data_IF_445484150405
#
_entry.id   IF_445484150405
#
_cell.length_a   1.000
_cell.length_b   1.000
_cell.length_c   1.000
_cell.angle_alpha   90.00
_cell.angle_beta   90.00
_cell.angle_gamma   90.00
#
_symmetry.space_group_name_H-M   'P 1'
#
loop_
_entity.id
_entity.type
_entity.pdbx_description
1 polymer ?
#
# COMPACT_ATOMS: atom_id res chain seq x y z
N UNK A 1 5.73 89.81 40.83
CA UNK A 1 4.37 90.93 39.83
C UNK A 1 3.94 90.64 38.59
N UNK A 2 2.21 90.15 38.60
CA UNK A 2 1.98 89.64 37.11
C UNK A 2 2.08 88.02 36.55
N UNK A 3 0.77 87.40 37.22
CA UNK A 3 -0.40 87.23 36.46
C UNK A 3 -0.78 86.28 35.44
N UNK A 4 -1.72 85.10 36.22
CA UNK A 4 -1.63 84.00 35.45
C UNK A 4 -2.64 84.40 34.60
N UNK A 5 -2.70 83.92 33.60
CA UNK A 5 -4.20 83.34 32.97
C UNK A 5 -4.39 82.17 32.31
N UNK A 6 -5.33 81.24 32.73
CA UNK A 6 -5.86 80.29 32.76
C UNK A 6 -6.44 79.76 31.37
N UNK A 7 -6.10 79.13 30.33
CA UNK A 7 -7.03 78.94 29.27
C UNK A 7 -7.14 77.20 29.44
N UNK A 8 -8.44 76.95 29.61
CA UNK A 8 -9.20 75.95 29.78
C UNK A 8 -9.86 75.39 28.31
N UNK A 9 -8.70 74.22 27.73
CA UNK A 9 -9.46 73.42 26.42
C UNK A 9 -9.86 72.35 26.62
N UNK A 10 -11.12 72.46 26.30
CA UNK A 10 -12.01 70.95 26.74
C UNK A 10 -11.43 70.08 25.12
N UNK A 11 -11.15 69.15 25.47
CA UNK A 11 -10.93 67.43 24.96
C UNK A 11 -11.51 66.79 24.46
N UNK A 12 -13.02 67.05 23.51
CA UNK A 12 -13.93 66.08 23.27
C UNK A 12 -13.06 64.64 22.89
N UNK A 13 -12.74 63.81 23.84
CA UNK A 13 -12.13 62.51 23.00
C UNK A 13 -13.87 61.83 22.30
N UNK A 14 -13.98 61.47 21.12
CA UNK A 14 -14.55 61.09 20.07
C UNK A 14 -14.17 59.21 20.14
N UNK A 15 -14.79 58.81 20.85
CA UNK A 15 -14.34 57.23 20.81
C UNK A 15 -15.05 56.91 19.59
N UNK A 16 -13.92 56.51 18.39
CA UNK A 16 -14.36 55.33 17.25
C UNK A 16 -13.96 54.33 17.69
N UNK A 17 -15.44 53.51 18.02
CA UNK A 17 -15.13 51.92 18.28
C UNK A 17 -15.31 51.71 16.55
N UNK A 18 -14.34 51.00 16.58
CA UNK A 18 -13.80 50.14 15.54
C UNK A 18 -14.08 48.85 16.12
N UNK A 19 -15.17 48.68 15.06
CA UNK A 19 -15.60 46.80 14.92
C UNK A 19 -15.01 46.40 13.87
N UNK A 20 -13.69 45.76 14.27
CA UNK A 20 -13.16 45.09 13.93
C UNK A 20 -14.02 44.02 13.34
N UNK A 21 -13.81 43.69 12.02
CA UNK A 21 -15.24 42.53 11.19
C UNK A 21 -14.23 41.25 11.30
N UNK A 22 -14.64 40.49 12.56
CA UNK A 22 -13.78 39.07 12.65
C UNK A 22 -14.27 37.88 11.44
N UNK A 23 -15.51 38.46 10.88
CA UNK A 23 -15.45 37.56 9.43
C UNK A 23 -14.34 37.47 8.80
N UNK A 24 -13.57 38.03 8.48
CA UNK A 24 -12.47 38.14 7.46
C UNK A 24 -11.16 36.96 7.97
N UNK A 25 -10.78 36.75 8.97
CA UNK A 25 -10.04 36.12 9.87
C UNK A 25 -10.33 34.72 9.34
N UNK A 26 -11.31 34.24 9.47
CA UNK A 26 -11.77 32.93 9.31
C UNK A 26 -11.77 32.39 7.93
N UNK A 27 -11.73 33.18 6.93
CA UNK A 27 -11.51 32.54 5.30
C UNK A 27 -10.12 32.73 5.05
N UNK A 28 -9.10 33.23 5.73
CA UNK A 28 -7.88 32.85 5.21
C UNK A 28 -7.03 31.88 5.74
N UNK A 29 -8.06 30.76 6.72
CA UNK A 29 -7.12 29.88 7.40
C UNK A 29 -7.84 28.67 6.70
N UNK A 30 -8.75 28.81 5.97
CA UNK A 30 -9.55 27.42 5.25
C UNK A 30 -8.68 26.95 3.70
N UNK A 31 -7.69 28.06 3.08
CA UNK A 31 -7.36 27.68 2.16
C UNK A 31 -6.25 27.25 2.06
N UNK A 32 -5.38 27.21 3.02
CA UNK A 32 -4.27 26.45 2.97
C UNK A 32 -4.19 24.38 3.49
N UNK A 33 -5.60 24.21 3.15
CA UNK A 33 -5.44 22.44 3.27
C UNK A 33 -5.54 22.61 1.49
N UNK A 34 -4.17 22.77 1.05
CA UNK A 34 -3.75 22.38 -0.37
C UNK A 34 -3.47 20.82 -0.18
N UNK A 35 -4.91 20.10 -1.06
CA UNK A 35 -4.76 18.61 -1.23
C UNK A 35 -2.82 18.45 -1.65
N UNK A 36 -2.26 18.13 -0.92
CA UNK A 36 -0.77 17.54 -0.72
C UNK A 36 -1.41 15.88 -0.96
N UNK A 37 -1.80 15.19 -2.48
CA UNK A 37 -2.19 14.13 -2.51
C UNK A 37 -0.71 13.34 -2.49
N UNK A 38 -0.25 12.75 -1.35
CA UNK A 38 0.66 11.74 -0.82
C UNK A 38 0.90 10.59 -2.12
N UNK A 39 2.23 10.92 -3.37
CA UNK A 39 2.73 9.87 -3.89
C UNK A 39 2.30 8.37 -3.58
N UNK A 40 1.86 7.92 -3.90
CA UNK A 40 1.78 6.21 -4.34
C UNK A 40 3.02 6.14 -4.62
N UNK A 41 3.95 5.13 -3.19
CA UNK A 41 4.96 4.99 -3.54
C UNK A 41 5.20 3.37 -4.25
N UNK A 42 6.15 3.63 -5.29
CA UNK A 42 6.50 3.04 -6.09
C UNK A 42 7.52 2.17 -5.92
N UNK A 43 7.93 0.77 -6.17
CA UNK A 43 8.97 -0.10 -6.25
C UNK A 43 9.53 -1.05 -7.38
N UNK A 44 11.10 -1.44 -7.43
CA UNK A 44 11.29 -2.44 -8.58
C UNK A 44 11.21 -3.70 -8.23
N UNK A 45 10.52 -4.64 -8.65
CA UNK A 45 11.15 -5.95 -8.21
C UNK A 45 11.57 -6.63 -9.15
N UNK A 46 13.10 -7.55 -9.04
CA UNK A 46 13.60 -8.03 -9.75
C UNK A 46 13.41 -9.75 -10.18
N UNK A 47 12.77 -9.97 -10.83
CA UNK A 47 12.86 -11.30 -10.42
C UNK A 47 13.45 -12.06 -11.79
N UNK A 48 13.66 -13.63 -11.06
CA UNK A 48 14.81 -14.73 -12.29
C UNK A 48 14.00 -14.35 -13.85
N UNK A 49 13.01 -14.20 -13.61
CA UNK A 49 12.10 -13.54 -15.16
C UNK A 49 11.80 -12.69 -16.15
N UNK A 50 12.68 -11.34 -15.05
CA UNK A 50 12.43 -9.90 -15.35
C UNK A 50 12.13 -9.48 -14.49
N UNK A 51 12.12 -7.62 -14.50
CA UNK A 51 11.46 -7.01 -13.54
C UNK A 51 9.93 -6.37 -13.56
N UNK A 52 9.64 -5.98 -12.51
CA UNK A 52 7.96 -5.60 -12.57
C UNK A 52 8.30 -4.03 -12.07
N UNK A 53 7.49 -3.05 -12.28
CA UNK A 53 7.08 -1.88 -11.57
C UNK A 53 6.06 -2.10 -11.02
N UNK A 54 6.41 -1.73 -9.22
CA UNK A 54 4.66 -1.84 -8.58
C UNK A 54 4.78 -0.61 -8.00
N UNK A 55 3.38 0.06 -7.83
CA UNK A 55 2.63 1.01 -7.37
C UNK A 55 1.77 0.31 -6.17
N UNK A 56 2.07 1.16 -4.79
CA UNK A 56 0.93 1.05 -3.92
C UNK A 56 0.39 1.90 -3.51
N UNK A 57 -1.08 1.47 -3.17
CA UNK A 57 -2.48 2.26 -2.98
C UNK A 57 -2.77 2.88 -1.63
N UNK A 58 -2.52 4.29 -1.53
CA UNK A 58 -3.03 4.87 -0.48
C UNK A 58 -4.02 4.71 0.46
N UNK A 59 -5.00 4.34 -0.08
CA UNK A 59 -6.36 3.87 0.55
C UNK A 59 -6.48 2.30 1.25
N UNK A 60 -5.39 1.92 1.07
CA UNK A 60 -5.02 0.58 1.92
C UNK A 60 -3.75 1.01 2.97
N UNK A 61 -3.42 1.69 3.84
CA UNK A 61 -2.11 2.69 4.59
C UNK A 61 -1.57 0.86 4.94
N UNK A 62 -2.35 0.47 6.16
CA UNK A 62 -1.77 -0.63 6.90
C UNK A 62 -1.04 -1.91 5.99
N UNK A 63 -1.86 -1.84 4.86
CA UNK A 63 -1.10 -3.00 3.58
C UNK A 63 -0.10 -2.45 3.11
N UNK A 64 0.21 -0.77 2.86
CA UNK A 64 1.16 -0.12 2.14
C UNK A 64 2.34 -0.02 2.92
N UNK A 65 2.13 0.42 3.91
CA UNK A 65 3.29 0.64 5.17
C UNK A 65 3.64 -0.63 5.81
N UNK A 66 3.05 -1.38 5.83
CA UNK A 66 3.71 -2.76 5.84
C UNK A 66 4.46 -3.51 4.79
N UNK A 67 3.96 -3.29 3.73
CA UNK A 67 5.12 -3.65 2.79
C UNK A 67 5.98 -3.05 2.31
N UNK A 68 6.22 -1.52 2.46
CA UNK A 68 7.58 -0.50 2.42
C UNK A 68 7.92 -0.86 4.01
N UNK A 69 7.77 -1.25 4.93
CA UNK A 69 8.66 -1.90 5.68
C UNK A 69 9.29 -2.90 5.72
N UNK A 70 8.75 -4.19 5.24
CA UNK A 70 9.42 -5.28 5.02
C UNK A 70 10.09 -5.39 3.45
N UNK A 71 10.03 -4.47 2.71
CA UNK A 71 10.95 -3.80 1.47
C UNK A 71 12.26 -3.28 2.21
N UNK A 72 11.87 -2.25 3.33
CA UNK A 72 13.20 -1.69 3.56
C UNK A 72 14.31 -3.13 4.04
N UNK A 73 13.48 -3.64 5.07
CA UNK A 73 14.29 -4.59 5.74
C UNK A 73 14.76 -5.87 4.38
N UNK A 74 14.67 -5.71 3.26
CA UNK A 74 15.23 -6.69 2.08
C UNK A 74 14.36 -7.93 2.45
N UNK A 75 13.21 -8.18 3.21
CA UNK A 75 12.27 -9.05 3.47
C UNK A 75 12.66 -10.15 2.15
N UNK A 76 11.94 -9.60 1.24
CA UNK A 76 11.42 -10.24 0.48
C UNK A 76 12.59 -10.91 -0.89
N UNK A 77 14.21 -10.32 -0.93
CA UNK A 77 14.73 -10.79 -1.50
C UNK A 77 15.38 -12.23 -1.45
N UNK A 78 16.03 -13.23 -2.04
CA UNK A 78 15.90 -14.17 -2.59
C UNK A 78 14.66 -15.39 -1.88
N UNK A 79 13.22 -14.96 -1.91
CA UNK A 79 12.01 -15.38 -1.64
C UNK A 79 11.67 -15.99 -3.02
N UNK A 80 10.79 -16.93 -2.88
CA UNK A 80 10.63 -17.69 -4.61
C UNK A 80 8.59 -17.71 -4.28
N UNK A 81 8.49 -17.11 -5.50
CA UNK A 81 7.07 -17.86 -5.85
C UNK A 81 6.68 -18.75 -6.12
N UNK A 82 6.03 -19.40 -4.54
CA UNK A 82 6.52 -20.90 -4.25
C UNK A 82 4.81 -21.29 -4.49
N UNK A 83 3.64 -20.19 -5.35
CA UNK A 83 2.27 -20.97 -5.94
C UNK A 83 2.30 -20.12 -6.60
N UNK A 84 2.16 -21.09 -7.91
CA UNK A 84 1.62 -20.53 -9.66
C UNK A 84 0.98 -21.13 -10.00
N UNK A 85 -0.25 -20.57 -10.40
CA UNK A 85 -1.29 -21.01 -10.96
C UNK A 85 -1.91 -20.17 -12.41
N UNK A 86 -1.63 -20.82 -13.68
CA UNK A 86 -2.27 -20.12 -15.03
C UNK A 86 -3.31 -19.99 -15.08
N UNK A 87 -3.91 -18.84 -15.48
CA UNK A 87 -5.12 -18.48 -15.80
C UNK A 87 -5.36 -18.13 -14.31
N UNK A 88 -4.76 -17.65 -13.07
CA UNK A 88 -5.15 -17.45 -11.68
C UNK A 88 -4.52 -16.10 -11.41
N UNK A 89 -3.49 -16.54 -10.60
CA UNK A 89 -2.23 -15.59 -10.01
C UNK A 89 -1.12 -16.24 -9.52
N UNK A 90 0.05 -15.55 -9.67
CA UNK A 90 1.76 -15.85 -8.91
C UNK A 90 1.72 -15.54 -7.49
N UNK A 91 1.56 -16.35 -6.42
CA UNK A 91 1.91 -16.11 -5.01
C UNK A 91 3.25 -16.08 -4.15
N UNK A 92 3.51 -15.32 -3.62
CA UNK A 92 5.01 -15.01 -2.89
C UNK A 92 5.30 -14.33 -1.56
N UNK A 93 6.06 -14.01 -0.90
CA UNK A 93 6.35 -13.33 0.27
C UNK A 93 6.19 -14.51 1.43
N UNK A 94 6.61 -15.68 1.21
CA UNK A 94 6.45 -16.74 2.39
C UNK A 94 8.45 -16.26 2.80
N UNK A 95 8.35 -16.67 3.81
CA UNK A 95 9.97 -16.60 4.48
C UNK A 95 10.81 -17.92 4.36
N UNK A 96 9.76 -19.17 4.52
CA UNK A 96 10.27 -20.22 4.53
C UNK A 96 10.52 -20.88 3.21
N UNK A 97 10.29 -20.23 1.69
CA UNK A 97 10.54 -20.45 0.96
C UNK A 97 12.01 -20.18 0.03
N UNK A 98 12.71 -18.93 0.89
CA UNK A 98 14.28 -19.13 1.07
C UNK A 98 15.02 -20.89 0.96
N UNK A 99 14.53 -21.52 1.68
CA UNK A 99 15.30 -22.89 1.63
C UNK A 99 14.33 -23.78 1.58
N UNK A 100 14.95 -24.92 0.51
CA UNK A 100 14.45 -25.57 -0.36
C UNK A 100 14.35 -26.57 0.85
N UNK A 101 14.45 -27.12 1.84
CA UNK A 101 14.56 -28.11 2.48
C UNK A 101 13.50 -28.27 3.52
N UNK A 102 13.17 -26.62 3.25
CA UNK A 102 11.76 -26.54 4.31
C UNK A 102 10.25 -26.90 2.98
N UNK A 103 10.54 -27.51 1.62
CA UNK A 103 9.44 -27.20 0.74
C UNK A 103 8.33 -27.45 1.37
N UNK A 104 7.86 -28.37 2.31
CA UNK A 104 6.44 -28.80 2.49
C UNK A 104 6.05 -27.82 3.62
N UNK A 105 6.56 -26.87 3.66
CA UNK A 105 6.31 -25.69 4.73
C UNK A 105 5.80 -24.47 3.99
N UNK A 106 6.36 -24.56 2.45
CA UNK A 106 6.10 -23.23 2.08
C UNK A 106 4.28 -22.81 1.70
N UNK A 107 4.33 -21.93 1.87
CA UNK A 107 2.70 -21.38 1.83
C UNK A 107 2.33 -21.25 3.61
N UNK A 108 2.97 -21.37 4.48
CA UNK A 108 2.68 -21.89 5.48
C UNK A 108 3.63 -20.46 6.84
N UNK A 109 4.42 -19.52 6.17
CA UNK A 109 5.85 -18.76 7.09
C UNK A 109 4.86 -17.91 6.35
N UNK A 110 5.13 -16.74 7.29
CA UNK A 110 4.91 -14.95 7.38
C UNK A 110 5.63 -14.65 8.92
N UNK A 111 6.10 -13.18 8.98
CA UNK A 111 5.84 -12.47 10.28
C UNK A 111 5.05 -13.12 11.40
N UNK A 112 5.30 -13.08 12.72
CA UNK A 112 4.44 -13.28 14.04
C UNK A 112 3.15 -12.30 13.71
N UNK A 113 2.54 -11.75 12.95
CA UNK A 113 1.39 -10.91 13.33
C UNK A 113 0.54 -11.11 11.75
N UNK A 114 -0.78 -10.20 11.69
CA UNK A 114 -1.47 -9.99 10.62
C UNK A 114 -2.09 -8.68 10.34
N UNK A 115 -1.84 -8.24 9.19
CA UNK A 115 -2.30 -7.13 8.65
C UNK A 115 -3.78 -7.24 9.16
N UNK A 116 -5.12 -5.91 9.43
CA UNK A 116 -6.35 -5.88 9.62
C UNK A 116 -6.76 -5.59 8.00
N UNK A 117 -8.32 -6.56 8.08
CA UNK A 117 -8.81 -6.31 6.39
C UNK A 117 -8.69 -4.90 5.80
N UNK A 118 -8.74 -4.58 4.63
CA UNK A 118 -8.69 -3.39 4.08
C UNK A 118 -9.70 -3.42 2.86
N UNK A 119 -10.92 -3.81 2.90
CA UNK A 119 -11.56 -3.87 1.43
C UNK A 119 -11.83 -2.57 1.00
N UNK A 120 -11.60 -1.69 -0.32
CA UNK A 120 -11.87 -0.99 -0.82
C UNK A 120 -12.83 -0.97 -1.79
N UNK A 121 -13.73 -0.49 -2.36
CA UNK A 121 -14.40 -0.95 -3.18
C UNK A 121 -14.41 -0.55 -4.37
N UNK A 122 -13.37 0.56 -4.40
CA UNK A 122 -12.72 0.72 -6.35
C UNK A 122 -11.96 -0.05 -6.74
N UNK A 123 -11.27 -0.91 -6.14
CA UNK A 123 -10.20 -1.84 -5.81
C UNK A 123 -10.60 -3.53 -6.78
N UNK A 124 -10.48 -3.85 -7.60
CA UNK A 124 -10.72 -5.22 -8.26
C UNK A 124 -9.67 -5.93 -8.43
N UNK A 125 -9.67 -6.87 -8.71
CA UNK A 125 -8.38 -8.14 -8.90
C UNK A 125 -8.26 -7.70 -10.00
N UNK A 126 -8.43 -6.79 -11.18
CA UNK A 126 -7.94 -7.06 -12.58
C UNK A 126 -6.27 -7.42 -12.68
N UNK A 127 -5.97 -7.90 -13.97
CA UNK A 127 -4.39 -8.44 -14.23
C UNK A 127 -3.52 -7.22 -13.83
N UNK A 128 -2.55 -7.88 -13.14
CA UNK A 128 -1.41 -7.30 -11.98
C UNK A 128 -2.25 -6.58 -10.84
N UNK A 129 -2.81 -6.61 -10.60
CA UNK A 129 -3.48 -6.45 -8.97
C UNK A 129 -2.40 -6.98 -7.90
N UNK A 130 -1.92 -6.25 -7.03
CA UNK A 130 -1.56 -7.03 -6.06
C UNK A 130 -2.44 -7.03 -4.80
N UNK A 131 -2.90 -8.33 -4.35
CA UNK A 131 -3.57 -8.16 -3.36
C UNK A 131 -2.78 -9.29 -1.99
N UNK A 132 -3.35 -9.13 -1.07
CA UNK A 132 -2.61 -9.71 0.14
C UNK A 132 -3.58 -11.28 0.10
N UNK A 133 -2.27 -12.32 0.60
CA UNK A 133 -2.62 -13.68 0.98
C UNK A 133 -3.64 -13.84 1.86
N UNK A 134 -3.98 -14.49 2.73
CA UNK A 134 -5.01 -15.21 3.93
C UNK A 134 -5.65 -16.56 4.39
N UNK A 135 -5.31 -16.93 5.44
CA UNK A 135 -5.92 -17.78 6.15
C UNK A 135 -7.56 -17.67 5.42
N UNK A 136 -8.50 -18.93 5.22
CA UNK A 136 -9.67 -19.01 4.50
C UNK A 136 -10.83 -18.69 5.67
N UNK A 137 -11.69 -18.81 5.15
CA UNK A 137 -12.83 -18.20 6.80
C UNK A 137 -13.17 -18.56 7.83
N UNK A 138 -13.24 -20.23 7.92
CA UNK A 138 -13.34 -20.60 9.31
C UNK A 138 -12.07 -20.51 10.45
N UNK A 139 -10.81 -20.87 9.58
CA UNK A 139 -10.05 -20.39 10.39
C UNK A 139 -9.69 -18.75 10.74
N UNK A 140 -10.13 -17.56 10.08
CA UNK A 140 -10.08 -16.61 9.90
C UNK A 140 -11.06 -15.60 9.71
N UNK A 141 -12.30 -15.77 10.73
CA UNK A 141 -13.72 -15.10 10.63
C UNK A 141 -13.30 -13.30 10.59
N UNK A 142 -12.21 -12.86 10.70
CA UNK A 142 -11.48 -11.50 10.39
C UNK A 142 -10.95 -10.93 9.01
N UNK A 143 -10.64 -12.08 7.90
CA UNK A 143 -10.49 -11.81 6.88
C UNK A 143 -9.31 -11.32 7.50
N UNK A 144 -8.33 -10.52 8.18
CA UNK A 144 -6.98 -10.42 8.04
C UNK A 144 -5.82 -11.17 7.33
N UNK A 145 -4.92 -10.01 6.83
CA UNK A 145 -4.41 -10.92 5.78
C UNK A 145 -3.01 -11.63 6.53
N UNK A 146 -2.08 -12.21 6.02
CA UNK A 146 -0.46 -12.61 5.93
C UNK A 146 -0.03 -11.35 6.45
N UNK A 147 0.97 -11.29 7.11
CA UNK A 147 1.72 -10.32 7.23
C UNK A 147 2.94 -10.19 6.07
N UNK A 148 3.12 -10.96 5.16
CA UNK A 148 3.74 -11.02 4.32
C UNK A 148 3.36 -11.82 2.86
N UNK A 149 2.67 -12.70 2.96
CA UNK A 149 2.50 -12.87 2.14
C UNK A 149 1.23 -12.22 0.90
N UNK A 150 1.40 -12.28 -0.54
CA UNK A 150 0.74 -11.83 -1.45
C UNK A 150 0.76 -12.17 -2.12
N UNK A 151 -0.49 -11.76 -3.86
CA UNK A 151 -0.33 -12.44 -5.03
C UNK A 151 -0.63 -11.75 -5.76
N UNK A 152 -0.31 -11.74 -6.86
CA UNK A 152 -0.23 -11.03 -8.38
C UNK A 152 -1.53 -11.61 -9.36
N UNK A 153 -2.51 -10.81 -9.77
CA UNK A 153 -2.99 -11.47 -10.41
C UNK A 153 -2.58 -11.44 -11.58
N UNK A 154 -2.84 -12.67 -12.21
CA UNK A 154 -2.48 -13.40 -13.83
C UNK A 154 -3.88 -13.40 -14.81
N UNK A 155 -5.05 -14.01 -14.23
CA UNK A 155 -6.24 -13.34 -15.12
C UNK A 155 -7.19 -13.17 -14.16
N UNK A 156 -8.09 -11.64 -14.84
CA UNK A 156 -8.60 -10.86 -14.06
C UNK A 156 -10.19 -11.95 -13.79
N UNK A 157 -10.68 -12.81 -14.82
CA UNK A 157 -11.95 -13.08 -14.70
C UNK A 157 -11.83 -14.30 -13.71
N UNK A 158 -10.58 -14.72 -13.35
CA UNK A 158 -11.04 -16.04 -12.33
C UNK A 158 -10.86 -15.52 -11.08
N UNK A 159 -11.11 -14.35 -10.84
CA UNK A 159 -10.14 -13.45 -9.57
C UNK A 159 -11.53 -12.80 -9.19
N UNK A 160 -12.14 -12.60 -9.89
CA UNK A 160 -13.71 -11.97 -9.53
C UNK A 160 -14.27 -12.07 -8.05
N UNK A 161 -14.24 -13.30 -7.77
CA UNK A 161 -15.32 -14.36 -6.98
C UNK A 161 -14.09 -13.60 -5.64
N UNK A 162 -12.95 -13.47 -5.66
CA UNK A 162 -12.10 -12.61 -4.69
C UNK A 162 -12.19 -10.80 -4.09
N UNK A 163 -13.25 -10.48 -5.32
CA UNK A 163 -13.22 -8.54 -4.82
C UNK A 163 -14.24 -8.79 -3.56
N UNK A 164 -13.57 -7.93 -2.94
CA UNK A 164 -14.50 -7.36 -1.05
C UNK A 164 -13.83 -8.32 -0.05
N UNK A 165 -13.32 -9.75 -0.51
CA UNK A 165 -12.65 -10.68 0.40
C UNK A 165 -11.23 -10.54 0.61
N UNK A 166 -10.57 -10.17 -0.31
CA UNK A 166 -8.88 -9.81 -0.36
C UNK A 166 -8.99 -8.64 -0.06
N UNK A 167 -7.74 -7.92 0.53
CA UNK A 167 -7.04 -6.41 -0.02
C UNK A 167 -6.26 -6.41 -0.74
N UNK A 168 -6.76 -5.61 -1.46
CA UNK A 168 -6.26 -5.10 -2.81
C UNK A 168 -5.20 -3.88 -2.43
N UNK A 169 -4.16 -3.99 -2.68
CA UNK A 169 -3.05 -2.69 -2.24
C UNK A 169 -2.42 -1.96 -3.15
N UNK A 170 -2.10 -2.57 -3.94
CA UNK A 170 -1.13 -1.95 -5.37
C UNK A 170 -1.64 -2.82 -6.63
N UNK A 171 -1.01 -2.34 -7.50
CA UNK A 171 -0.56 -2.43 -8.79
C UNK A 171 0.34 -2.73 -9.42
N UNK A 172 0.67 -3.69 -10.34
CA UNK A 172 2.03 -3.82 -11.65
C UNK A 172 1.69 -2.99 -12.77
N UNK A 173 2.67 -1.74 -12.00
CA UNK A 173 2.54 -0.89 -13.40
C UNK A 173 3.35 -1.18 -14.84
N UNK A 174 4.40 -1.63 -14.80
CA UNK A 174 5.06 -2.13 -15.95
C UNK A 174 5.75 -3.40 -15.53
N UNK A 175 6.16 -4.55 -16.99
CA UNK A 175 6.35 -5.39 -16.79
C UNK A 175 5.30 -7.15 -16.53
N UNK A 176 3.58 -6.53 -16.73
CA UNK A 176 2.69 -7.28 -16.86
C UNK A 176 3.37 -8.95 -17.94
N UNK A 177 3.89 -8.56 -18.48
CA UNK A 177 4.53 -10.18 -19.25
C UNK A 177 5.54 -11.21 -18.35
N UNK A 178 6.26 -10.26 -17.31
CA UNK A 178 6.91 -11.29 -16.67
C UNK A 178 5.55 -11.84 -15.86
N UNK A 179 4.82 -11.58 -15.60
CA UNK A 179 3.42 -11.79 -14.74
C UNK A 179 3.34 -13.24 -15.83
N UNK A 180 3.18 -13.02 -17.03
CA UNK A 180 2.98 -14.12 -17.87
C UNK A 180 3.61 -15.12 -17.51
N UNK A 181 5.18 -14.51 -18.22
CA UNK A 181 6.28 -15.41 -18.04
C UNK A 181 6.35 -15.90 -17.00
N UNK A 182 5.86 -15.88 -15.93
CA UNK A 182 6.27 -16.49 -14.41
C UNK A 182 4.66 -17.81 -14.42
N UNK A 183 3.58 -17.63 -14.36
CA UNK A 183 2.21 -17.61 -14.96
C UNK A 183 2.56 -19.03 -15.95
N UNK A 184 3.15 -19.17 -16.30
CA UNK A 184 2.98 -20.16 -17.24
C UNK A 184 4.43 -21.09 -16.96
N UNK A 185 5.20 -21.16 -16.28
CA UNK A 185 6.21 -22.37 -15.46
C UNK A 185 5.65 -23.63 -15.52
N UNK A 186 6.08 -24.44 -15.47
CA UNK A 186 5.56 -26.34 -15.34
C UNK A 186 5.86 -25.79 -13.46
N UNK A 187 4.73 -26.55 -13.77
CA UNK A 187 4.56 -26.67 -12.07
C UNK A 187 3.94 -27.84 -10.98
N UNK A 188 4.01 -28.27 -9.87
CA UNK A 188 4.02 -29.90 -9.72
C UNK A 188 2.45 -29.88 -9.13
N UNK A 189 2.11 -31.18 -8.33
CA UNK A 189 0.59 -31.07 -8.48
C UNK A 189 0.30 -30.13 -6.76
N UNK A 190 1.00 -29.47 -6.45
CA UNK A 190 0.77 -27.72 -5.39
C UNK A 190 0.44 -27.01 -5.89
N UNK A 191 0.85 -26.61 -7.38
CA UNK A 191 0.83 -25.55 -8.03
C UNK A 191 2.58 -24.61 -7.85
N UNK A 192 3.57 -25.95 -7.49
CA UNK A 192 4.75 -25.03 -7.08
C UNK A 192 5.24 -24.99 -8.17
N UNK A 193 6.59 -24.03 -8.54
CA UNK A 193 7.12 -23.92 -10.09
C UNK A 193 8.35 -25.20 -10.19
N UNK A 194 8.26 -26.25 -10.63
CA UNK A 194 9.73 -26.85 -10.63
C UNK A 194 10.77 -26.71 -10.80
N UNK A 195 10.97 -25.30 -11.46
CA UNK A 195 12.32 -24.45 -10.96
C UNK A 195 12.20 -23.52 -10.50
N UNK A 196 13.07 -22.71 -9.41
CA UNK A 196 12.73 -21.75 -8.59
C UNK A 196 12.35 -20.46 -9.42
N UNK A 197 11.36 -20.09 -9.15
CA UNK A 197 11.08 -18.48 -9.58
C UNK A 197 11.14 -17.23 -8.22
N UNK A 198 12.42 -16.72 -8.63
CA UNK A 198 13.23 -16.25 -7.29
C UNK A 198 12.81 -14.77 -7.41
N UNK A 199 12.61 -14.29 -6.25
CA UNK A 199 12.58 -12.60 -5.98
C UNK A 199 14.23 -12.32 -5.58
N UNK A 200 14.67 -12.02 -6.50
CA UNK A 200 16.03 -11.41 -6.56
C UNK A 200 16.01 -10.15 -5.25
N UNK A 201 15.50 -9.09 -5.60
CA UNK A 201 15.16 -7.90 -5.06
C UNK A 201 13.94 -6.77 -5.09
N UNK A 202 13.45 -6.01 -4.43
CA UNK A 202 12.21 -5.19 -4.23
C UNK A 202 13.38 -4.17 -3.41
N UNK A 203 12.75 -2.97 -4.25
CA UNK A 203 13.86 -1.70 -3.94
C UNK A 203 12.71 -0.68 -4.51
N UNK A 204 12.65 0.66 -3.55
CA UNK A 204 12.18 1.83 -3.92
C UNK A 204 12.76 2.52 -5.05
N UNK A 205 11.78 3.21 -5.90
CA UNK A 205 11.93 3.97 -7.19
C UNK A 205 12.00 5.36 -6.44
N UNK A 206 13.28 6.18 -6.91
CA UNK A 206 13.57 7.24 -6.09
C UNK A 206 12.67 8.58 -7.38
#
# INVERSE_FOLDING_TARGET
MKRIVLIIAAVMMISSCACRNESQQASDTQTEMENTVIAEPEFEMVTSHGTMKLKLYNMTPKHRDNFVKLVNENYYDGLRFHRVIEGFMIQGGDPYSRDTTKADLWGQGGPDYTVPAEFVSQYWHKKGAIAAARKGDMANPTKASSGSQSYIVHDENACLHLDGQYSIFGEVTEGLDVIDRIATVPTDYYDRPLEDVMIISVKPIE
#
